data_IF_317560446974
#
_entry.id   IF_317560446974
#
_cell.length_a   1.000
_cell.length_b   1.000
_cell.length_c   1.000
_cell.angle_alpha   90.00
_cell.angle_beta   90.00
_cell.angle_gamma   90.00
#
_symmetry.space_group_name_H-M   'P 1'
#
loop_
_entity.id
_entity.type
_entity.pdbx_description
1 polymer ?
#
# COMPACT_ATOMS: atom_id res chain seq x y z
N UNK A 1 43.15 -16.23 6.28
CA UNK A 1 42.40 -17.65 7.06
C UNK A 1 42.69 -19.20 6.53
N UNK A 2 42.82 -19.70 7.94
CA UNK A 2 42.86 -21.06 7.69
C UNK A 2 42.11 -21.72 6.82
N UNK A 3 40.67 -21.86 7.06
CA UNK A 3 40.46 -22.09 5.84
C UNK A 3 40.29 -22.07 4.35
N UNK A 4 40.85 -21.30 3.60
CA UNK A 4 41.56 -21.10 2.69
C UNK A 4 42.53 -22.10 1.67
N UNK A 5 43.42 -21.68 2.89
CA UNK A 5 44.71 -23.06 2.70
C UNK A 5 44.12 -24.53 2.43
N UNK A 6 43.13 -24.66 3.45
CA UNK A 6 42.08 -26.11 3.51
C UNK A 6 41.57 -26.44 1.63
N UNK A 7 40.69 -25.81 1.55
CA UNK A 7 39.89 -25.53 0.72
C UNK A 7 40.28 -25.06 -0.74
N UNK A 8 40.96 -24.45 -0.93
CA UNK A 8 41.58 -23.74 -2.44
C UNK A 8 42.23 -24.96 -3.17
N UNK A 9 43.14 -25.65 -2.44
CA UNK A 9 43.67 -27.32 -3.06
C UNK A 9 42.73 -28.32 -3.39
N UNK A 10 41.86 -28.12 -2.49
CA UNK A 10 40.51 -29.61 -3.05
C UNK A 10 40.16 -28.65 -4.26
N UNK A 11 39.39 -27.69 -4.07
CA UNK A 11 38.34 -27.02 -5.48
C UNK A 11 39.45 -27.01 -6.72
N UNK A 12 40.94 -26.89 -6.82
CA UNK A 12 41.76 -26.80 -8.02
C UNK A 12 42.14 -28.29 -8.13
N UNK A 13 42.31 -29.11 -7.58
CA UNK A 13 42.46 -30.71 -7.66
C UNK A 13 41.23 -31.00 -8.56
N UNK A 14 40.21 -31.08 -8.10
CA UNK A 14 38.51 -31.14 -8.13
C UNK A 14 38.67 -30.73 -9.90
N UNK A 15 38.34 -29.56 -9.75
CA UNK A 15 38.39 -28.68 -11.64
C UNK A 15 38.70 -29.24 -12.50
N UNK A 16 40.83 -29.63 -11.80
CA UNK A 16 41.29 -30.11 -12.96
C UNK A 16 40.71 -31.99 -13.40
N UNK A 17 40.47 -32.64 -12.52
CA UNK A 17 39.41 -33.66 -12.93
C UNK A 17 38.36 -33.78 -13.15
N UNK A 18 37.34 -32.67 -12.88
CA UNK A 18 36.22 -32.77 -13.97
C UNK A 18 36.52 -32.53 -15.32
N UNK A 19 37.65 -31.41 -15.76
CA UNK A 19 38.04 -30.96 -17.16
C UNK A 19 39.18 -31.59 -17.61
N UNK A 20 39.63 -32.82 -17.47
CA UNK A 20 40.77 -33.17 -17.74
C UNK A 20 41.08 -34.53 -17.38
N UNK A 21 40.26 -35.58 -16.70
CA UNK A 21 40.42 -36.43 -15.75
C UNK A 21 41.36 -37.00 -14.88
N UNK A 22 41.27 -37.89 -14.19
CA UNK A 22 42.48 -38.00 -12.92
C UNK A 22 43.58 -38.30 -13.13
N UNK A 23 44.17 -38.80 -14.82
CA UNK A 23 45.54 -38.86 -15.15
C UNK A 23 46.12 -37.66 -15.40
N UNK A 24 45.06 -36.46 -15.21
CA UNK A 24 46.02 -34.92 -15.26
C UNK A 24 45.91 -34.61 -13.60
N UNK A 25 46.14 -35.02 -12.77
CA UNK A 25 46.61 -34.48 -11.27
C UNK A 25 47.63 -33.81 -10.96
N UNK A 26 48.75 -33.73 -12.40
CA UNK A 26 49.94 -33.17 -11.96
C UNK A 26 49.85 -31.79 -12.44
N UNK A 27 48.78 -30.91 -13.28
CA UNK A 27 48.63 -29.73 -13.83
C UNK A 27 47.85 -29.56 -12.87
N UNK A 28 47.54 -29.46 -11.64
CA UNK A 28 47.12 -28.65 -10.70
C UNK A 28 47.84 -27.72 -10.35
N UNK A 29 49.20 -27.57 -10.46
CA UNK A 29 49.81 -26.75 -10.26
C UNK A 29 50.61 -26.88 -8.26
N UNK A 30 50.04 -27.41 -7.70
CA UNK A 30 50.23 -27.41 -6.21
C UNK A 30 51.51 -28.26 -5.94
N UNK A 31 52.04 -28.16 -4.93
CA UNK A 31 53.59 -28.89 -4.24
C UNK A 31 52.74 -30.30 -4.16
N UNK A 32 53.84 -31.20 -3.86
CA UNK A 32 53.89 -32.72 -4.25
C UNK A 32 53.06 -32.89 -2.79
N UNK A 33 53.13 -32.12 -1.59
CA UNK A 33 52.46 -32.43 -0.61
C UNK A 33 51.59 -31.99 -0.05
N UNK A 34 51.40 -30.71 -0.53
CA UNK A 34 49.75 -30.48 -0.92
C UNK A 34 48.87 -30.96 -1.57
N UNK A 35 49.41 -31.64 -2.97
CA UNK A 35 48.62 -32.75 -3.71
C UNK A 35 48.15 -33.57 -2.73
N UNK A 36 48.77 -34.69 -2.04
CA UNK A 36 48.80 -35.75 -1.75
C UNK A 36 47.88 -35.29 -0.69
N UNK A 37 47.47 -34.23 0.12
CA UNK A 37 47.13 -34.40 0.79
C UNK A 37 45.37 -33.98 0.52
N UNK A 38 45.49 -33.26 -0.41
CA UNK A 38 44.19 -32.82 -1.52
C UNK A 38 43.51 -34.45 -2.02
N UNK A 39 44.08 -35.23 -2.41
CA UNK A 39 43.88 -35.97 -2.52
C UNK A 39 42.90 -37.00 -1.88
N UNK A 40 43.70 -36.74 -0.78
CA UNK A 40 43.17 -37.60 0.66
C UNK A 40 42.17 -37.67 1.58
N UNK A 41 42.10 -36.09 1.11
CA UNK A 41 40.62 -35.20 1.62
C UNK A 41 39.73 -35.91 0.87
N UNK A 42 39.96 -35.65 -0.51
CA UNK A 42 38.84 -36.08 -1.92
C UNK A 42 38.25 -37.47 -1.61
N UNK A 43 39.45 -38.12 -1.52
CA UNK A 43 39.11 -39.63 -1.56
C UNK A 43 38.03 -39.62 -0.57
N UNK A 44 38.37 -39.40 0.88
CA UNK A 44 37.47 -39.66 2.00
C UNK A 44 36.15 -38.56 1.76
N UNK A 45 35.83 -37.24 0.96
CA UNK A 45 34.46 -36.77 0.34
C UNK A 45 34.04 -37.69 -0.56
N UNK A 46 34.91 -38.59 -1.11
CA UNK A 46 33.65 -39.52 -2.41
C UNK A 46 33.76 -40.57 -2.09
N UNK A 47 34.43 -41.35 -0.95
CA UNK A 47 34.02 -42.41 -0.67
C UNK A 47 32.44 -42.99 -0.87
N UNK A 48 31.76 -42.24 0.09
CA UNK A 48 30.44 -42.43 -0.25
C UNK A 48 29.79 -42.78 -1.48
N UNK A 49 30.33 -41.76 -2.52
CA UNK A 49 29.69 -41.95 -3.93
C UNK A 49 30.32 -43.26 -4.62
N UNK A 50 31.21 -42.97 -4.03
CA UNK A 50 32.32 -44.10 -4.85
C UNK A 50 31.56 -45.96 -4.72
N UNK A 51 30.87 -45.87 -3.40
CA UNK A 51 30.44 -46.93 -2.91
C UNK A 51 29.05 -47.14 -3.41
N UNK A 52 28.04 -46.27 -3.95
CA UNK A 52 27.00 -46.36 -4.30
C UNK A 52 27.07 -46.35 -5.47
N UNK A 53 27.81 -45.58 -6.46
CA UNK A 53 28.23 -46.01 -7.68
C UNK A 53 28.59 -47.54 -8.45
N UNK A 54 29.29 -48.00 -7.17
CA UNK A 54 29.78 -49.76 -6.73
C UNK A 54 28.38 -50.68 -7.13
N UNK A 55 27.29 -50.17 -5.95
CA UNK A 55 26.76 -50.88 -5.97
C UNK A 55 25.34 -50.59 -7.11
N UNK A 56 25.18 -49.95 -7.31
CA UNK A 56 24.22 -49.50 -8.79
C UNK A 56 23.48 -48.72 -8.68
N UNK A 57 23.20 -48.28 -7.47
CA UNK A 57 21.94 -47.03 -6.96
C UNK A 57 21.99 -45.76 -7.05
N UNK A 58 23.31 -45.42 -7.55
CA UNK A 58 23.17 -43.76 -7.76
C UNK A 58 22.16 -43.23 -8.28
N UNK A 59 21.03 -43.93 -9.28
CA UNK A 59 19.93 -43.42 -9.90
C UNK A 59 18.90 -43.21 -8.89
N UNK A 60 18.94 -43.82 -7.46
CA UNK A 60 17.37 -44.29 -6.64
C UNK A 60 17.92 -43.16 -5.39
N UNK A 61 19.18 -42.49 -5.22
CA UNK A 61 19.40 -41.80 -4.28
C UNK A 61 18.64 -40.61 -3.98
N UNK A 62 18.42 -39.90 -2.17
CA UNK A 62 17.97 -38.69 -2.47
C UNK A 62 19.10 -37.58 -2.68
N UNK A 63 19.45 -37.02 -3.73
CA UNK A 63 20.14 -36.01 -4.06
C UNK A 63 20.00 -34.74 -3.04
N UNK A 64 19.22 -34.67 -2.26
CA UNK A 64 19.42 -33.21 -1.64
C UNK A 64 19.84 -33.46 -0.39
N UNK A 65 19.60 -34.90 0.36
CA UNK A 65 20.25 -35.15 1.33
C UNK A 65 21.47 -35.68 1.25
N UNK A 66 22.00 -35.97 -0.39
CA UNK A 66 22.98 -36.43 -0.48
C UNK A 66 24.33 -35.24 -0.72
N UNK A 67 23.65 -33.79 -0.91
CA UNK A 67 24.11 -32.59 -1.00
C UNK A 67 24.74 -32.09 0.55
N UNK A 68 23.36 -32.21 1.40
CA UNK A 68 23.45 -31.98 2.88
C UNK A 68 24.38 -32.38 3.15
N UNK A 69 24.69 -34.11 3.46
CA UNK A 69 25.69 -34.39 4.02
C UNK A 69 26.90 -34.23 3.35
N UNK A 70 27.32 -34.18 2.17
CA UNK A 70 28.71 -34.10 1.21
C UNK A 70 28.92 -32.39 1.86
N UNK A 71 27.63 -31.25 1.92
CA UNK A 71 28.42 -29.76 2.47
C UNK A 71 28.91 -30.06 3.98
N UNK A 72 27.88 -30.88 4.82
CA UNK A 72 28.32 -30.92 6.22
C UNK A 72 30.22 -31.45 6.33
N UNK A 73 30.42 -32.43 5.26
CA UNK A 73 31.63 -33.03 5.73
C UNK A 73 32.68 -31.78 5.12
N UNK A 74 32.40 -31.32 3.93
CA UNK A 74 33.41 -29.85 3.27
C UNK A 74 33.51 -29.05 4.16
N UNK A 75 32.25 -28.60 5.36
CA UNK A 75 32.55 -27.68 6.31
C UNK A 75 33.30 -27.99 7.53
N UNK A 76 33.04 -29.58 8.25
CA UNK A 76 33.88 -29.90 8.46
C UNK A 76 35.66 -29.87 8.59
N UNK A 77 35.92 -29.99 7.59
CA UNK A 77 37.51 -29.63 7.02
C UNK A 77 37.73 -28.33 7.10
N UNK A 78 36.87 -27.44 7.35
CA UNK A 78 37.20 -25.93 7.37
C UNK A 78 37.07 -25.39 8.68
N UNK A 79 35.55 -25.67 9.39
CA UNK A 79 35.42 -24.93 10.95
C UNK A 79 35.68 -26.29 11.78
N UNK A 80 36.43 -26.06 13.03
CA UNK A 80 36.25 -26.87 14.31
C UNK A 80 35.23 -26.45 15.07
N UNK A 81 34.22 -27.70 15.26
CA UNK A 81 33.22 -27.21 16.14
C UNK A 81 33.28 -26.50 17.11
N UNK A 82 34.77 -26.18 17.96
CA UNK A 82 35.29 -25.28 18.99
C UNK A 82 35.15 -23.82 18.81
N UNK A 83 35.57 -23.14 17.46
CA UNK A 83 34.89 -22.20 16.68
C UNK A 83 33.83 -21.80 16.78
N UNK A 84 32.42 -22.67 17.16
CA UNK A 84 31.31 -22.29 17.12
C UNK A 84 31.01 -22.16 18.91
N UNK A 85 31.78 -21.77 19.38
CA UNK A 85 31.38 -21.90 20.70
C UNK A 85 30.81 -20.21 21.35
N UNK A 86 30.93 -19.69 20.66
CA UNK A 86 30.67 -18.41 20.27
C UNK A 86 29.47 -17.64 19.79
N UNK A 87 28.75 -18.61 18.54
CA UNK A 87 27.76 -18.63 18.11
C UNK A 87 26.33 -18.60 18.46
N UNK A 88 25.28 -17.61 18.52
CA UNK A 88 24.50 -17.72 19.28
C UNK A 88 23.27 -18.10 18.02
N UNK A 89 22.19 -18.34 18.44
CA UNK A 89 21.04 -18.88 17.92
C UNK A 89 20.50 -17.71 17.01
N UNK A 90 20.72 -17.22 15.93
CA UNK A 90 20.42 -15.91 15.66
C UNK A 90 19.65 -15.99 14.04
N UNK A 91 18.33 -16.45 14.42
CA UNK A 91 17.82 -16.66 12.87
C UNK A 91 17.29 -15.37 11.60
N UNK A 92 17.76 -15.11 11.18
CA UNK A 92 17.26 -14.21 9.93
C UNK A 92 15.87 -14.18 9.23
N UNK A 93 15.07 -13.27 9.53
CA UNK A 93 13.79 -13.89 9.42
C UNK A 93 13.55 -13.21 8.31
N UNK A 94 13.98 -11.83 7.72
CA UNK A 94 13.45 -11.34 6.64
C UNK A 94 14.65 -10.08 6.89
N UNK A 95 15.02 -9.60 5.46
CA UNK A 95 15.47 -8.50 4.95
C UNK A 95 15.01 -7.00 4.33
N UNK A 96 14.79 -6.01 4.45
CA UNK A 96 14.64 -5.34 4.05
C UNK A 96 15.66 -4.48 3.44
N UNK A 97 15.85 -3.86 1.88
CA UNK A 97 16.88 -2.91 1.90
C UNK A 97 16.52 -1.71 1.38
N UNK A 98 16.95 -0.65 2.05
CA UNK A 98 16.82 0.48 2.38
C UNK A 98 17.58 1.57 0.73
N UNK A 99 16.93 2.67 0.77
CA UNK A 99 17.47 3.43 -0.61
C UNK A 99 19.47 4.08 -0.10
N UNK A 100 20.19 3.50 1.17
CA UNK A 100 21.01 4.40 1.35
C UNK A 100 21.81 3.24 1.34
N UNK A 101 21.57 1.66 1.69
CA UNK A 101 22.56 0.90 1.28
C UNK A 101 22.64 -0.03 2.85
N UNK A 102 22.28 0.71 4.16
CA UNK A 102 21.45 0.04 5.05
C UNK A 102 20.61 -0.49 5.23
N UNK A 103 20.40 -1.94 5.49
CA UNK A 103 18.97 -2.43 5.29
C UNK A 103 18.43 -2.96 6.65
N UNK A 104 17.18 -3.15 6.81
CA UNK A 104 16.54 -3.79 7.78
C UNK A 104 16.70 -5.07 7.62
N UNK A 105 17.36 -5.54 9.33
CA UNK A 105 17.20 -6.83 9.59
C UNK A 105 16.20 -6.83 10.03
N UNK A 106 15.71 -8.59 9.82
CA UNK A 106 14.66 -9.09 11.13
C UNK A 106 15.27 -10.58 11.68
N UNK A 107 15.64 -10.39 12.86
CA UNK A 107 15.89 -11.41 14.11
C UNK A 107 14.81 -12.35 14.49
N UNK A 108 15.17 -13.08 14.74
CA UNK A 108 14.63 -14.41 15.90
C UNK A 108 16.16 -14.55 16.39
N UNK A 109 15.91 -14.17 18.14
CA UNK A 109 17.06 -14.67 19.17
C UNK A 109 16.25 -14.86 20.55
N UNK A 110 17.16 -15.27 21.26
CA UNK A 110 17.07 -15.11 22.51
C UNK A 110 18.24 -14.22 23.13
N UNK A 111 18.72 -13.56 22.38
CA UNK A 111 19.35 -12.46 22.41
C UNK A 111 18.87 -10.85 23.05
N UNK A 112 19.44 -10.00 24.03
CA UNK A 112 19.21 -8.60 23.87
C UNK A 112 19.54 -8.18 22.67
N UNK A 113 18.68 -6.89 22.39
CA UNK A 113 18.58 -5.96 21.24
C UNK A 113 20.08 -5.77 20.85
N UNK A 114 20.99 -5.49 21.82
CA UNK A 114 22.07 -4.70 22.12
C UNK A 114 23.09 -6.07 21.89
N UNK A 115 22.72 -6.78 22.48
CA UNK A 115 23.76 -7.86 22.08
C UNK A 115 23.57 -8.38 20.44
N UNK A 116 22.48 -8.38 20.30
CA UNK A 116 22.64 -8.89 18.76
C UNK A 116 22.89 -7.74 18.37
N UNK A 117 22.74 -6.17 18.20
CA UNK A 117 23.56 -5.11 17.66
C UNK A 117 25.15 -5.78 16.99
N UNK A 118 25.76 -6.17 18.85
CA UNK A 118 27.17 -6.02 18.68
C UNK A 118 27.30 -7.42 18.04
N UNK A 119 26.40 -8.38 18.09
CA UNK A 119 26.72 -10.13 17.17
C UNK A 119 26.86 -9.93 15.54
N UNK A 120 25.81 -9.27 15.29
CA UNK A 120 25.25 -8.73 13.54
C UNK A 120 26.34 -7.80 13.37
N UNK A 121 27.29 -6.98 13.98
CA UNK A 121 28.30 -5.89 13.68
C UNK A 121 29.61 -6.95 13.16
N UNK A 122 29.70 -8.13 14.05
CA UNK A 122 30.59 -8.91 13.96
C UNK A 122 30.50 -9.45 12.99
N UNK A 123 29.19 -10.38 12.53
CA UNK A 123 29.02 -11.15 11.66
C UNK A 123 29.33 -10.51 10.06
N UNK A 124 28.37 -9.64 9.74
CA UNK A 124 28.31 -8.83 8.53
C UNK A 124 29.31 -8.16 8.20
N UNK A 125 30.34 -7.48 9.20
CA UNK A 125 31.07 -6.13 9.00
C UNK A 125 30.97 -5.16 9.01
N UNK A 126 29.50 -5.02 8.84
CA UNK A 126 28.85 -3.85 8.54
C UNK A 126 27.34 -3.40 9.47
N UNK A 127 27.43 -2.27 9.70
CA UNK A 127 26.22 -1.96 10.51
C UNK A 127 25.09 -2.01 10.29
N UNK A 128 24.23 -2.86 10.69
CA UNK A 128 22.76 -3.08 9.78
C UNK A 128 21.96 -1.69 10.14
N UNK A 129 21.51 -0.93 9.69
CA UNK A 129 20.74 0.41 10.07
C UNK A 129 19.33 -0.26 10.74
N UNK A 130 18.93 -0.97 11.02
CA UNK A 130 17.76 -0.98 11.48
C UNK A 130 17.52 -2.45 12.14
N UNK A 131 17.55 -2.83 13.29
CA UNK A 131 16.82 -4.28 13.94
C UNK A 131 15.56 -4.41 14.54
N UNK A 132 15.19 -5.49 13.48
CA UNK A 132 13.80 -5.81 14.29
C UNK A 132 13.67 -6.94 14.87
N UNK A 133 13.79 -7.30 16.43
CA UNK A 133 14.13 -8.32 17.20
C UNK A 133 12.65 -9.01 17.62
N UNK A 134 12.21 -9.97 17.12
CA UNK A 134 11.24 -10.72 17.58
C UNK A 134 12.09 -11.76 19.14
N UNK A 135 11.01 -11.61 19.77
CA UNK A 135 11.24 -12.08 21.13
C UNK A 135 10.59 -12.87 21.38
N UNK A 136 8.91 -13.25 20.93
CA UNK A 136 7.59 -13.92 21.01
C UNK A 136 6.96 -13.48 19.67
N UNK A 137 6.06 -14.16 19.78
CA UNK A 137 5.17 -14.38 18.27
C UNK A 137 4.23 -12.97 18.82
N UNK A 138 4.18 -12.02 18.58
CA UNK A 138 3.67 -10.74 18.47
C UNK A 138 3.78 -9.85 19.01
N UNK A 139 5.45 -10.32 19.57
CA UNK A 139 6.04 -9.30 20.38
C UNK A 139 7.37 -8.78 19.79
N UNK A 140 7.86 -7.63 19.16
CA UNK A 140 8.81 -6.79 18.44
C UNK A 140 9.30 -5.49 18.99
N UNK A 141 11.06 -5.63 18.83
CA UNK A 141 11.86 -4.57 19.83
C UNK A 141 12.49 -4.14 18.27
N UNK A 142 11.86 -2.93 18.45
CA UNK A 142 12.95 -1.91 16.91
C UNK A 142 14.22 -1.30 17.53
N UNK A 143 14.63 -1.47 16.83
CA UNK A 143 16.00 -0.37 17.09
C UNK A 143 17.16 0.03 15.90
N UNK A 144 16.84 1.34 15.62
CA UNK A 144 17.73 2.18 15.06
C UNK A 144 19.30 1.58 15.46
N UNK A 145 19.83 1.55 14.64
CA UNK A 145 21.87 1.30 14.94
C UNK A 145 21.98 2.37 14.20
N UNK A 146 22.06 2.57 12.74
CA UNK A 146 22.63 3.29 12.36
C UNK A 146 22.31 5.10 12.32
N UNK A 147 22.98 5.88 13.48
CA UNK A 147 22.30 7.05 13.60
C UNK A 147 21.96 8.29 12.10
N UNK A 148 22.79 7.82 11.05
CA UNK A 148 22.63 8.51 9.54
C UNK A 148 21.69 8.07 8.78
N UNK A 149 20.62 7.13 9.35
CA UNK A 149 20.04 7.03 8.81
C UNK A 149 18.77 8.30 8.26
N UNK A 150 18.30 8.72 7.26
CA UNK A 150 17.96 9.95 7.31
C UNK A 150 16.42 10.61 7.86
N UNK A 151 15.82 9.28 8.36
CA UNK A 151 14.82 9.31 9.23
C UNK A 151 15.06 8.34 10.34
N UNK A 152 13.93 8.87 11.65
CA UNK A 152 14.38 7.97 12.81
C UNK A 152 12.81 6.99 12.75
N UNK A 153 12.95 6.33 13.88
CA UNK A 153 11.80 5.11 13.62
C UNK A 153 9.96 5.99 13.48
N UNK A 154 10.20 7.19 14.14
CA UNK A 154 8.70 7.78 14.35
C UNK A 154 7.87 7.41 13.09
N UNK A 155 8.10 7.55 11.84
CA UNK A 155 7.72 7.44 10.49
C UNK A 155 7.33 5.66 10.14
N UNK A 156 8.39 4.98 10.92
CA UNK A 156 7.50 3.69 11.09
C UNK A 156 6.56 3.51 12.25
N UNK A 157 6.73 3.92 13.27
CA UNK A 157 5.70 4.08 14.15
C UNK A 157 4.50 4.16 14.11
N UNK A 158 4.24 5.62 12.86
CA UNK A 158 3.19 5.94 12.43
C UNK A 158 2.60 5.23 11.39
N UNK A 159 3.14 3.93 10.89
CA UNK A 159 3.05 3.73 9.79
C UNK A 159 2.50 2.32 10.46
N UNK A 160 2.83 1.65 11.49
CA UNK A 160 2.57 0.73 11.94
C UNK A 160 1.28 0.60 12.50
N UNK A 161 1.13 1.40 13.34
CA UNK A 161 0.21 2.31 13.91
C UNK A 161 -1.27 2.09 12.81
N UNK A 162 -1.14 2.66 11.58
CA UNK A 162 -1.83 2.83 10.70
C UNK A 162 -2.44 1.65 10.19
N UNK A 163 -1.79 1.21 10.32
CA UNK A 163 -1.94 -0.63 9.43
C UNK A 163 -2.22 -1.74 10.04
N UNK A 164 -1.57 -1.52 11.62
CA UNK A 164 -2.02 -3.07 12.85
C UNK A 164 -3.35 -3.09 13.41
N UNK A 165 -3.84 -4.25 13.15
CA UNK A 165 -5.54 -3.85 13.54
C UNK A 165 -5.71 -4.06 15.16
N UNK A 166 -3.95 -4.49 15.99
CA UNK A 166 -4.34 -4.39 17.20
C UNK A 166 -4.01 -2.77 18.33
N UNK A 167 -3.89 -2.24 17.13
CA UNK A 167 -4.08 -0.68 17.79
C UNK A 167 -5.73 0.01 17.41
N UNK A 168 -5.71 -0.13 18.67
CA UNK A 168 -7.20 0.73 18.94
C UNK A 168 -7.16 1.80 19.89
N UNK A 169 -6.63 2.16 20.38
CA UNK A 169 -6.70 3.41 21.40
C UNK A 169 -5.27 3.79 21.44
N UNK A 170 -4.99 5.51 22.14
CA UNK A 170 -3.75 5.92 22.12
C UNK A 170 -2.75 5.22 22.83
N UNK A 171 -3.17 4.48 23.76
CA UNK A 171 -1.96 3.98 25.01
C UNK A 171 -1.49 2.69 24.59
N UNK A 172 -2.18 1.97 23.55
CA UNK A 172 -1.56 0.78 22.97
C UNK A 172 -1.05 0.82 21.75
N UNK A 173 -0.33 1.60 21.16
CA UNK A 173 0.64 1.87 19.96
C UNK A 173 1.96 1.02 19.80
N UNK A 174 2.48 0.98 18.66
CA UNK A 174 3.50 0.57 18.52
C UNK A 174 4.59 2.12 18.55
N UNK A 175 5.70 2.09 19.22
CA UNK A 175 6.10 3.47 20.10
C UNK A 175 7.31 3.18 20.83
N UNK A 176 7.89 3.80 21.34
CA UNK A 176 9.21 4.46 21.71
C UNK A 176 10.08 5.60 21.75
N UNK A 177 11.42 5.73 21.95
CA UNK A 177 11.86 7.13 21.40
C UNK A 177 12.25 6.98 19.46
N UNK A 178 13.07 8.20 19.32
CA UNK A 178 13.07 7.82 17.62
C UNK A 178 14.06 6.98 17.51
N UNK A 179 14.85 6.40 18.31
CA UNK A 179 16.19 5.02 18.06
C UNK A 179 15.48 3.65 18.61
N UNK A 180 15.01 3.42 19.53
CA UNK A 180 14.24 2.29 20.24
C UNK A 180 12.88 2.28 20.61
N UNK A 181 12.27 1.19 20.48
CA UNK A 181 10.64 0.81 20.36
C UNK A 181 10.20 -0.68 20.56
N UNK A 182 8.77 -0.70 20.11
CA UNK A 182 8.32 -2.07 19.86
C UNK A 182 6.84 -2.08 19.73
N UNK A 183 6.34 -3.16 19.53
CA UNK A 183 5.27 -3.75 19.14
C UNK A 183 4.42 -2.86 20.39
N UNK A 184 2.69 -2.99 19.99
CA UNK A 184 1.88 -3.03 21.70
C UNK A 184 2.16 -3.45 22.90
N UNK A 185 1.86 -2.84 23.59
CA UNK A 185 2.61 -3.78 24.71
C UNK A 185 1.24 -4.36 25.96
N UNK A 186 -0.12 -4.35 25.45
CA UNK A 186 -0.58 -4.76 26.33
C UNK A 186 -1.16 -6.18 25.46
N UNK A 187 -1.34 -6.40 23.59
CA UNK A 187 -2.17 -6.89 23.11
C UNK A 187 -0.91 -7.85 22.34
N UNK A 188 0.19 -7.42 22.17
CA UNK A 188 1.67 -7.37 20.82
C UNK A 188 0.39 -7.02 19.26
N UNK A 189 1.58 -6.84 18.32
CA UNK A 189 0.80 -6.98 16.97
C UNK A 189 -0.14 -7.82 16.59
N UNK A 190 -0.91 -7.65 15.68
CA UNK A 190 -1.86 -8.66 14.61
C UNK A 190 -0.86 -8.89 13.19
N UNK A 191 0.23 -7.75 12.74
CA UNK A 191 0.85 -8.21 11.82
C UNK A 191 1.37 -9.51 11.56
N UNK A 192 1.85 -9.84 10.71
CA UNK A 192 2.69 -10.69 10.17
C UNK A 192 4.09 -10.14 9.73
N UNK A 193 4.89 -10.72 9.90
CA UNK A 193 6.50 -10.41 9.72
C UNK A 193 6.31 -10.05 8.49
N UNK A 194 5.79 -10.48 7.60
CA UNK A 194 5.49 -9.81 5.74
C UNK A 194 4.73 -8.22 5.99
N UNK A 195 3.73 -8.64 6.57
CA UNK A 195 3.58 -7.14 6.96
C UNK A 195 4.08 -5.72 7.31
N UNK A 196 5.33 -6.07 8.72
CA UNK A 196 5.65 -5.14 9.47
C UNK A 196 6.97 -4.93 8.20
N UNK A 197 7.72 -5.67 7.91
CA UNK A 197 8.68 -5.48 6.84
C UNK A 197 8.60 -4.76 5.05
N UNK A 198 6.89 -4.88 5.11
CA UNK A 198 6.20 -4.30 4.16
C UNK A 198 5.91 -2.74 4.34
N UNK A 199 5.83 -2.31 6.15
CA UNK A 199 5.98 -1.26 6.58
C UNK A 199 7.03 -0.29 6.31
N UNK A 200 8.02 -0.87 6.95
CA UNK A 200 9.64 -0.20 6.90
C UNK A 200 10.40 -0.12 5.56
N UNK A 201 9.28 -0.94 4.24
CA UNK A 201 9.93 -0.88 2.80
C UNK A 201 9.15 0.35 2.83
N UNK A 202 7.41 0.39 3.11
CA UNK A 202 7.25 2.00 2.14
C UNK A 202 7.58 3.50 3.31
N UNK A 203 8.51 2.83 3.90
CA UNK A 203 8.91 4.22 5.01
C UNK A 203 10.03 4.14 4.49
N UNK A 204 11.33 3.68 4.27
CA UNK A 204 12.74 3.56 3.98
C UNK A 204 13.00 3.72 2.35
N UNK A 205 12.14 2.73 1.83
CA UNK A 205 12.23 2.98 0.13
C UNK A 205 11.42 3.84 -0.52
N UNK A 206 11.79 5.01 -0.92
CA UNK A 206 11.06 5.42 -1.89
C UNK A 206 10.64 5.23 -3.24
N UNK A 207 9.01 5.00 -3.24
CA UNK A 207 8.71 4.50 -4.35
C UNK A 207 9.21 4.66 -6.04
N UNK A 208 9.72 3.93 -6.83
CA UNK A 208 9.99 3.96 -7.97
C UNK A 208 9.38 4.81 -8.85
N UNK A 209 9.12 5.14 -10.21
CA UNK A 209 8.30 5.77 -11.09
C UNK A 209 7.80 4.56 -11.57
N UNK A 210 8.23 3.63 -12.00
CA UNK A 210 7.14 2.31 -12.00
C UNK A 210 5.91 1.73 -10.96
N UNK A 211 6.73 2.02 -9.90
CA UNK A 211 5.23 1.82 -9.22
C UNK A 211 3.64 2.93 -9.25
N UNK A 212 4.63 4.33 -9.11
CA UNK A 212 3.63 5.75 -8.99
C UNK A 212 2.41 4.65 -10.31
N UNK A 213 3.49 4.83 -11.74
CA UNK A 213 2.73 4.70 -12.87
C UNK A 213 1.48 3.13 -12.79
N UNK A 214 1.78 1.99 -11.99
CA UNK A 214 1.53 1.05 -11.96
C UNK A 214 0.32 1.33 -10.86
N UNK A 215 0.39 1.89 -9.90
CA UNK A 215 -0.35 2.20 -9.01
C UNK A 215 -1.33 3.16 -9.41
N UNK A 216 -0.99 4.17 -10.21
CA UNK A 216 -2.38 4.82 -11.28
C UNK A 216 -2.76 4.49 -11.78
N UNK A 217 -2.73 3.48 -12.88
CA UNK A 217 -3.37 2.65 -13.51
C UNK A 217 -4.11 1.87 -12.83
N UNK A 218 -3.93 0.96 -11.89
CA UNK A 218 -4.95 0.68 -10.73
C UNK A 218 -5.54 1.27 -10.26
N UNK A 219 -5.89 2.74 -10.12
CA UNK A 219 -6.81 3.20 -9.59
C UNK A 219 -7.80 4.16 -10.90
N UNK A 220 -7.38 4.10 -11.81
CA UNK A 220 -7.85 4.31 -13.11
C UNK A 220 -9.07 3.12 -13.06
N UNK A 221 -8.48 2.09 -13.29
CA UNK A 221 -9.09 0.38 -13.47
C UNK A 221 -10.34 0.02 -12.26
N UNK A 222 -9.52 0.51 -11.48
CA UNK A 222 -10.83 0.31 -10.09
C UNK A 222 -11.63 1.34 -10.47
N UNK A 223 -11.80 2.81 -10.27
CA UNK A 223 -12.38 3.85 -10.18
C UNK A 223 -13.19 3.95 -11.52
N UNK A 224 -12.58 3.38 -12.87
CA UNK A 224 -13.64 2.80 -13.69
C UNK A 224 -14.43 1.43 -13.91
N UNK A 225 -13.93 0.53 -12.93
CA UNK A 225 -14.73 -0.70 -12.29
C UNK A 225 -15.96 -0.60 -11.80
N UNK A 226 -15.83 0.50 -11.16
CA UNK A 226 -17.30 1.16 -10.49
C UNK A 226 -18.36 2.30 -10.82
N UNK A 227 -17.26 3.01 -11.94
CA UNK A 227 -18.52 3.96 -12.70
C UNK A 227 -19.09 3.58 -13.89
N UNK A 228 -18.46 3.05 -14.95
CA UNK A 228 -18.54 1.89 -15.82
C UNK A 228 -19.42 0.86 -15.62
N UNK A 229 -19.83 0.29 -14.55
CA UNK A 229 -21.29 -0.58 -14.28
C UNK A 229 -22.64 0.27 -14.21
N UNK A 230 -21.69 1.17 -12.83
CA UNK A 230 -22.87 2.18 -12.66
C UNK A 230 -23.60 2.72 -13.33
N UNK A 231 -22.71 3.67 -14.44
CA UNK A 231 -23.64 4.05 -15.91
C UNK A 231 -24.36 3.17 -16.52
N UNK A 232 -23.76 1.70 -17.00
CA UNK A 232 -24.64 1.01 -17.82
C UNK A 232 -25.75 0.54 -17.36
N UNK A 233 -25.66 0.48 -15.55
CA UNK A 233 -27.50 -0.07 -15.05
C UNK A 233 -27.53 0.95 -15.23
N UNK A 234 -27.40 2.33 -14.45
CA UNK A 234 -28.34 3.89 -14.99
C UNK A 234 -28.98 4.06 -16.35
N UNK A 235 -28.44 3.73 -17.16
CA UNK A 235 -28.84 3.70 -18.54
C UNK A 235 -29.84 2.33 -18.86
N UNK A 236 -29.68 1.57 -18.50
CA UNK A 236 -30.35 0.45 -18.60
C UNK A 236 -31.86 0.64 -17.69
N UNK A 237 -31.76 0.92 -16.59
CA UNK A 237 -32.86 1.01 -15.81
C UNK A 237 -33.68 2.33 -16.40
N UNK A 238 -32.94 3.37 -17.00
CA UNK A 238 -33.81 4.17 -17.38
C UNK A 238 -34.55 3.65 -19.13
N UNK A 239 -34.02 2.89 -19.71
CA UNK A 239 -34.05 2.29 -21.19
C UNK A 239 -35.35 1.51 -20.89
N UNK A 240 -35.68 0.61 -19.75
CA UNK A 240 -36.34 -0.11 -19.47
C UNK A 240 -37.69 0.02 -18.47
N UNK A 241 -37.63 1.22 -18.19
CA UNK A 241 -38.88 1.63 -17.22
C UNK A 241 -39.46 2.63 -17.94
N UNK A 242 -39.09 3.18 -19.10
CA UNK A 242 -39.92 3.83 -19.89
C UNK A 242 -40.33 5.36 -18.82
N UNK A 243 -39.81 5.77 -18.16
CA UNK A 243 -40.12 6.69 -16.84
C UNK A 243 -41.19 7.97 -17.60
N UNK A 244 -41.09 7.90 -18.75
CA UNK A 244 -41.64 9.22 -19.78
C UNK A 244 -42.55 8.37 -20.59
N UNK A 245 -44.19 8.35 -20.62
CA UNK A 245 -44.76 7.62 -20.97
C UNK A 245 -45.25 9.01 -22.64
N UNK A 246 -43.77 9.68 -22.85
CA UNK A 246 -43.77 10.84 -23.90
C UNK A 246 -42.92 10.00 -25.01
N UNK A 247 -43.43 9.77 -26.11
CA UNK A 247 -42.85 9.62 -27.30
C UNK A 247 -41.71 10.11 -27.50
N UNK A 248 -40.71 9.61 -28.36
CA UNK A 248 -39.46 9.78 -28.95
C UNK A 248 -39.28 11.20 -29.44
N UNK A 249 -39.61 11.87 -28.83
CA UNK A 249 -39.63 13.42 -29.51
C UNK A 249 -38.16 14.55 -28.77
N UNK A 250 -38.20 14.21 -27.95
CA UNK A 250 -36.87 14.57 -26.65
C UNK A 250 -36.31 13.33 -26.18
N UNK A 251 -36.06 12.55 -26.86
CA UNK A 251 -35.29 11.43 -26.23
C UNK A 251 -33.46 11.67 -26.27
N UNK A 252 -32.76 12.82 -26.17
CA UNK A 252 -31.43 13.28 -26.33
C UNK A 252 -31.17 14.09 -25.15
N UNK A 253 -31.66 14.44 -24.58
CA UNK A 253 -31.93 15.64 -23.37
C UNK A 253 -32.38 15.32 -22.56
N UNK A 254 -33.76 14.35 -22.31
CA UNK A 254 -34.14 13.90 -21.23
C UNK A 254 -33.55 12.99 -20.61
N UNK A 255 -33.26 12.19 -21.60
CA UNK A 255 -32.08 10.69 -21.30
C UNK A 255 -30.86 11.04 -20.80
N UNK A 256 -30.31 12.18 -21.02
CA UNK A 256 -29.16 12.76 -20.40
C UNK A 256 -29.20 12.98 -18.73
N UNK A 257 -30.11 13.87 -18.71
CA UNK A 257 -30.85 14.94 -17.29
C UNK A 257 -31.29 13.36 -16.04
N UNK A 258 -32.40 12.92 -17.21
CA UNK A 258 -32.53 11.36 -15.95
C UNK A 258 -31.27 10.31 -15.74
N UNK A 259 -30.27 10.35 -16.39
CA UNK A 259 -28.91 9.60 -16.38
C UNK A 259 -28.62 10.15 -15.59
N UNK A 260 -28.67 11.66 -15.48
CA UNK A 260 -27.57 12.38 -13.97
C UNK A 260 -28.46 12.12 -12.68
N UNK A 261 -29.60 11.73 -12.86
CA UNK A 261 -30.57 11.42 -11.58
C UNK A 261 -30.65 10.05 -11.18
N UNK A 262 -30.21 9.48 -12.36
CA UNK A 262 -30.11 7.91 -12.10
C UNK A 262 -29.12 7.55 -11.28
N UNK A 263 -27.72 7.82 -11.91
CA UNK A 263 -26.69 7.28 -11.98
C UNK A 263 -26.19 7.80 -10.35
N UNK A 264 -26.11 8.79 -9.36
CA UNK A 264 -25.96 8.79 -8.09
C UNK A 264 -26.53 7.12 -7.24
N UNK A 265 -27.79 7.32 -7.50
CA UNK A 265 -28.50 6.16 -7.29
C UNK A 265 -28.21 4.71 -6.77
N UNK A 266 -27.21 4.72 -8.01
CA UNK A 266 -26.97 3.09 -8.38
C UNK A 266 -25.24 3.15 -7.64
N UNK A 267 -24.38 4.75 -7.94
CA UNK A 267 -23.43 3.95 -7.16
C UNK A 267 -23.78 3.87 -6.07
N UNK A 268 -24.68 4.72 -5.13
CA UNK A 268 -24.92 4.19 -3.41
C UNK A 268 -25.22 2.65 -3.53
N UNK A 269 -25.51 2.07 -4.59
CA UNK A 269 -26.20 0.71 -4.31
C UNK A 269 -24.60 -0.49 -4.48
N UNK A 270 -23.44 0.43 -5.34
CA UNK A 270 -22.18 -0.50 -5.87
C UNK A 270 -21.36 0.15 -4.68
N UNK A 271 -21.14 1.16 -4.70
CA UNK A 271 -19.71 1.37 -3.83
C UNK A 271 -19.79 0.37 -2.48
N UNK A 272 -20.96 0.90 -1.31
CA UNK A 272 -21.35 0.14 -0.02
C UNK A 272 -20.91 -1.78 -0.52
N UNK A 273 -21.32 -2.35 -1.42
CA UNK A 273 -20.74 -3.47 -1.91
C UNK A 273 -19.70 -3.95 -2.47
N UNK A 274 -18.98 -3.31 -3.16
CA UNK A 274 -17.73 -3.14 -3.54
C UNK A 274 -16.84 -3.42 -2.32
N UNK A 275 -17.29 -2.37 -0.98
CA UNK A 275 -16.47 -2.30 0.23
C UNK A 275 -16.92 -3.54 0.88
N UNK A 276 -17.96 -4.05 1.15
CA UNK A 276 -17.81 -5.14 2.19
C UNK A 276 -17.11 -6.28 1.27
N UNK A 277 -17.59 -6.70 -0.05
CA UNK A 277 -16.73 -7.60 -0.76
C UNK A 277 -15.03 -7.41 -0.55
N UNK A 278 -14.28 -6.24 -0.25
CA UNK A 278 -12.89 -5.99 -0.23
C UNK A 278 -12.28 -6.42 1.09
N UNK A 279 -13.33 -6.57 2.11
CA UNK A 279 -12.67 -7.50 3.37
C UNK A 279 -11.49 -6.48 4.47
N UNK A 280 -12.57 -6.17 5.62
CA UNK A 280 -11.70 -5.79 6.96
C UNK A 280 -10.49 -5.72 7.23
N UNK A 281 -10.07 -3.89 6.42
CA UNK A 281 -9.41 -3.51 6.84
C UNK A 281 -9.70 -1.72 7.29
N UNK A 282 -10.80 -2.08 8.33
CA UNK A 282 -11.25 -0.35 8.90
C UNK A 282 -10.87 0.67 8.89
N UNK A 283 -9.77 0.58 9.73
CA UNK A 283 -8.72 1.70 9.49
C UNK A 283 -8.18 2.94 8.50
N UNK A 284 -7.46 1.64 7.51
CA UNK A 284 -7.17 1.60 6.23
C UNK A 284 -7.86 2.15 5.54
N UNK A 285 -8.96 2.36 5.74
CA UNK A 285 -10.21 2.53 4.48
C UNK A 285 -10.81 3.80 5.63
N UNK A 286 -10.55 4.50 6.71
CA UNK A 286 -10.98 5.59 7.21
C UNK A 286 -12.15 5.05 8.17
N UNK A 287 -12.48 3.84 8.57
CA UNK A 287 -13.47 2.94 9.09
C UNK A 287 -13.06 3.49 10.79
N UNK A 288 -12.66 4.39 11.04
CA UNK A 288 -12.29 4.95 12.52
C UNK A 288 -13.24 5.86 13.41
N UNK A 289 -13.26 6.31 14.21
CA UNK A 289 -13.75 7.56 14.90
C UNK A 289 -13.09 8.14 14.86
N UNK A 290 -13.42 9.54 14.23
CA UNK A 290 -12.55 10.66 13.74
C UNK A 290 -11.85 11.18 15.16
N UNK A 291 -10.44 11.03 14.97
CA UNK A 291 -9.57 11.69 16.11
C UNK A 291 -9.11 13.44 15.92
N UNK A 292 -8.67 14.00 16.71
CA UNK A 292 -7.76 15.27 16.59
C UNK A 292 -9.14 16.18 16.10
N UNK A 293 -8.96 17.54 15.71
CA UNK A 293 -9.80 18.73 15.69
C UNK A 293 -9.40 19.68 14.88
N UNK A 294 -7.80 19.56 14.07
CA UNK A 294 -7.15 20.50 13.16
C UNK A 294 -7.88 20.24 12.25
N UNK A 295 -7.89 19.20 11.40
CA UNK A 295 -8.68 19.26 10.38
C UNK A 295 -10.04 20.37 10.37
N UNK A 296 -10.71 20.50 11.41
CA UNK A 296 -11.71 21.74 10.95
C UNK A 296 -11.23 22.73 10.63
N UNK A 297 -9.93 23.47 10.51
CA UNK A 297 -9.85 24.75 9.59
C UNK A 297 -9.33 24.54 8.42
N UNK A 298 -9.71 23.52 7.82
CA UNK A 298 -9.80 23.26 6.34
C UNK A 298 -11.25 23.40 5.76
N UNK A 299 -12.05 23.72 6.90
CA UNK A 299 -13.41 23.88 6.43
C UNK A 299 -13.98 25.32 5.74
N UNK A 300 -13.21 26.02 6.02
CA UNK A 300 -13.15 27.39 5.05
C UNK A 300 -12.86 27.19 3.45
N UNK A 301 -11.61 26.59 3.44
CA UNK A 301 -11.33 26.22 1.96
C UNK A 301 -12.04 25.35 1.28
N UNK A 302 -13.20 24.26 2.19
CA UNK A 302 -13.58 23.62 1.52
C UNK A 302 -15.06 24.47 0.62
N UNK A 303 -15.22 25.12 1.81
CA UNK A 303 -16.42 26.07 1.33
C UNK A 303 -15.96 26.75 -0.17
N UNK A 304 -14.99 27.27 -0.02
CA UNK A 304 -14.41 28.29 -1.01
C UNK A 304 -14.39 27.51 -2.53
N UNK A 305 -14.15 25.92 -2.34
CA UNK A 305 -13.72 25.37 -3.24
C UNK A 305 -15.02 25.20 -3.58
N UNK A 306 -16.01 24.70 -2.82
CA UNK A 306 -17.59 24.14 -3.12
C UNK A 306 -18.42 25.42 -4.20
N UNK A 307 -18.16 26.66 -3.81
CA UNK A 307 -19.04 27.53 -3.92
C UNK A 307 -18.65 27.90 -5.68
N UNK A 308 -17.02 27.46 -5.62
CA UNK A 308 -16.72 27.98 -7.14
C UNK A 308 -16.59 27.05 -7.90
N UNK A 309 -17.49 25.58 -7.65
CA UNK A 309 -17.97 24.64 -8.21
C UNK A 309 -17.43 23.01 -8.15
N UNK A 310 -16.56 22.95 -6.84
CA UNK A 310 -15.58 21.98 -6.72
C UNK A 310 -16.66 21.08 -5.97
N UNK A 311 -18.17 20.81 -5.59
CA UNK A 311 -18.55 19.99 -5.06
C UNK A 311 -19.56 19.16 -6.51
N UNK A 312 -19.98 18.08 -6.25
CA UNK A 312 -20.86 17.25 -6.68
C UNK A 312 -22.41 17.43 -6.73
N UNK A 313 -23.46 17.64 -7.38
CA UNK A 313 -24.82 18.26 -6.59
C UNK A 313 -24.93 17.55 -8.34
N UNK A 314 -26.60 16.98 -7.62
CA UNK A 314 -27.94 16.71 -8.91
C UNK A 314 -27.91 18.05 -9.75
N UNK A 315 -28.23 17.63 -11.21
CA UNK A 315 -28.84 18.60 -11.54
C UNK A 315 -30.25 18.55 -11.17
N UNK A 316 -30.80 20.17 -10.68
CA UNK A 316 -32.43 20.30 -10.00
C UNK A 316 -33.05 20.47 -11.07
N UNK A 317 -34.16 19.97 -11.52
CA UNK A 317 -35.40 19.87 -12.24
C UNK A 317 -36.03 21.42 -12.41
N UNK A 318 -36.29 21.99 -13.11
CA UNK A 318 -37.26 23.29 -13.16
C UNK A 318 -38.16 23.00 -12.70
N UNK A 319 -39.04 23.17 -11.39
CA UNK A 319 -40.41 23.49 -10.74
C UNK A 319 -41.50 23.11 -12.26
N UNK A 320 -41.38 24.02 -13.19
CA UNK A 320 -41.99 24.23 -14.20
C UNK A 320 -42.12 22.80 -14.95
N UNK A 321 -41.71 21.89 -14.78
CA UNK A 321 -41.52 20.34 -15.42
C UNK A 321 -42.35 19.74 -14.80
N UNK A 322 -43.64 19.44 -14.72
CA UNK A 322 -44.65 19.02 -13.71
C UNK A 322 -44.21 18.00 -13.30
N UNK A 323 -45.23 17.66 -12.08
CA UNK A 323 -44.89 16.66 -10.71
C UNK A 323 -44.46 15.01 -11.50
N UNK A 324 -43.62 14.41 -12.32
CA UNK A 324 -43.26 13.22 -13.17
C UNK A 324 -42.85 12.21 -11.60
N UNK A 325 -43.50 11.18 -11.52
CA UNK A 325 -43.53 10.51 -10.36
C UNK A 325 -43.04 9.21 -11.02
N UNK A 326 -41.85 8.98 -9.92
CA UNK A 326 -41.60 7.37 -10.40
C UNK A 326 -41.93 6.42 -8.82
N UNK A 327 -42.97 5.61 -9.05
CA UNK A 327 -43.74 4.84 -8.02
C UNK A 327 -44.24 5.94 -7.07
N UNK A 328 -43.46 5.58 -5.78
CA UNK A 328 -43.82 6.35 -4.15
C UNK A 328 -43.44 7.90 -4.26
N UNK A 329 -42.22 7.79 -5.27
CA UNK A 329 -41.68 9.15 -5.12
C UNK A 329 -41.88 10.35 -6.42
N UNK A 330 -41.57 11.37 -5.80
CA UNK A 330 -41.42 12.67 -7.03
C UNK A 330 -39.93 13.03 -7.88
N UNK A 331 -39.71 13.05 -8.59
CA UNK A 331 -38.79 13.52 -9.47
C UNK A 331 -37.48 14.30 -8.55
N UNK A 332 -38.61 15.32 -7.89
CA UNK A 332 -37.87 16.33 -7.05
C UNK A 332 -37.77 15.14 -5.91
N UNK A 333 -38.17 14.88 -4.81
CA UNK A 333 -38.12 14.13 -3.94
C UNK A 333 -36.77 13.15 -4.37
N UNK A 334 -36.88 12.54 -5.78
CA UNK A 334 -35.56 11.53 -6.01
C UNK A 334 -34.53 12.56 -5.63
N UNK A 335 -34.50 13.95 -6.57
CA UNK A 335 -33.14 14.75 -6.64
C UNK A 335 -32.97 15.50 -5.25
N UNK A 336 -33.84 15.43 -4.52
CA UNK A 336 -33.79 15.96 -2.94
C UNK A 336 -32.70 14.79 -2.73
N UNK A 337 -33.11 13.69 -2.16
CA UNK A 337 -32.31 12.74 -2.46
C UNK A 337 -30.46 12.38 -2.52
N UNK A 338 -30.82 12.77 -3.52
CA UNK A 338 -29.52 12.68 -4.40
C UNK A 338 -28.78 13.38 -3.88
N UNK A 339 -28.92 14.70 -3.15
CA UNK A 339 -28.07 16.24 -3.00
C UNK A 339 -27.42 15.29 -1.57
N UNK A 340 -28.15 14.21 -0.84
CA UNK A 340 -27.39 14.10 0.24
C UNK A 340 -26.80 12.59 -0.18
N UNK A 341 -27.19 11.67 -0.94
CA UNK A 341 -26.93 10.56 -0.84
C UNK A 341 -25.50 10.65 -1.66
N UNK A 342 -25.05 11.71 -2.62
CA UNK A 342 -24.12 11.70 -3.89
C UNK A 342 -23.00 12.16 -3.45
N UNK A 343 -23.19 12.83 -2.22
CA UNK A 343 -21.87 13.47 -1.53
C UNK A 343 -21.23 12.07 -0.39
N UNK A 344 -22.31 11.07 0.19
CA UNK A 344 -21.75 9.81 0.86
C UNK A 344 -21.11 8.94 0.03
N UNK A 345 -21.44 8.58 -0.77
CA UNK A 345 -21.22 7.73 -2.38
C UNK A 345 -20.01 8.66 -2.32
N UNK A 346 -19.61 9.39 -3.08
CA UNK A 346 -18.62 9.81 -3.14
C UNK A 346 -17.14 10.15 -2.31
N UNK A 347 -17.79 10.54 -1.21
CA UNK A 347 -16.51 9.96 -0.21
C UNK A 347 -16.44 8.62 0.17
N UNK A 348 -17.21 7.79 0.31
CA UNK A 348 -17.23 6.56 0.57
C UNK A 348 -15.95 5.99 -1.02
N UNK A 349 -16.56 6.35 -1.76
CA UNK A 349 -15.98 5.83 -3.02
C UNK A 349 -13.98 6.45 -3.19
N UNK A 350 -13.70 7.54 -3.18
CA UNK A 350 -12.42 8.16 -3.32
C UNK A 350 -11.68 8.41 -1.75
N UNK A 351 -12.30 8.67 -0.81
CA UNK A 351 -11.50 8.97 0.59
C UNK A 351 -11.99 7.71 1.39
N UNK A 352 -12.71 6.89 0.73
CA UNK A 352 -12.69 5.32 1.35
C UNK A 352 -11.99 4.65 0.91
N UNK A 353 -12.38 3.76 -0.05
CA UNK A 353 -12.14 2.91 -0.98
C UNK A 353 -10.71 3.55 -1.94
N UNK A 354 -11.07 4.20 -2.97
CA UNK A 354 -9.35 4.46 -3.39
C UNK A 354 -8.44 5.05 -2.98
N UNK A 355 -8.48 5.99 -2.23
CA UNK A 355 -7.44 6.46 -0.89
C UNK A 355 -7.12 5.43 -0.05
N UNK A 356 -8.07 4.62 0.24
CA UNK A 356 -7.32 3.95 1.78
C UNK A 356 -6.60 2.71 0.67
N UNK A 357 -6.76 1.81 -0.61
CA UNK A 357 -6.02 1.43 -1.55
C UNK A 357 -5.03 1.81 -1.73
N UNK A 358 -4.33 3.12 -1.61
CA UNK A 358 -3.50 4.19 -2.30
C UNK A 358 -2.74 4.64 -1.46
N UNK A 359 -3.29 4.33 0.04
CA UNK A 359 -2.90 4.57 1.68
C UNK A 359 -2.17 3.58 2.15
N UNK A 360 -2.43 1.96 1.39
CA UNK A 360 -1.31 0.60 1.85
C UNK A 360 -0.44 0.80 0.93
N UNK A 361 -0.19 1.48 0.36
CA UNK A 361 1.16 1.66 -0.50
C UNK A 361 2.04 2.95 -0.23
N UNK A 362 1.67 4.18 0.10
CA UNK A 362 2.02 5.26 0.02
C UNK A 362 1.85 6.30 1.62
N UNK A 363 2.96 6.81 2.01
CA UNK A 363 2.76 7.81 3.45
C UNK A 363 1.62 8.68 3.13
N UNK A 364 0.81 8.88 4.53
CA UNK A 364 -0.21 9.71 4.23
C UNK A 364 -0.10 10.23 5.73
N UNK A 365 -0.63 11.74 5.73
CA UNK A 365 -0.92 13.05 7.02
C UNK A 365 -1.54 11.45 7.79
N UNK A 366 -1.19 11.77 9.59
CA UNK A 366 -1.53 11.39 10.58
C UNK A 366 -2.22 12.60 11.37
N UNK A 367 -3.17 12.01 12.65
CA UNK A 367 -3.39 13.17 13.35
C UNK A 367 -2.27 13.42 14.38
N UNK A 368 -1.92 14.70 14.23
CA UNK A 368 -0.91 15.48 15.20
C UNK A 368 0.07 15.40 14.35
N UNK A 369 0.19 15.19 12.83
CA UNK A 369 1.63 14.76 12.41
C UNK A 369 2.02 15.77 11.68
N UNK A 370 2.92 16.17 10.72
CA UNK A 370 3.22 16.75 9.72
C UNK A 370 2.14 17.37 9.19
N UNK A 371 1.63 18.83 8.23
CA UNK A 371 1.43 18.87 7.14
C UNK A 371 1.60 18.71 6.05
N UNK A 372 1.07 18.07 4.96
CA UNK A 372 1.51 17.84 3.64
C UNK A 372 0.52 17.21 3.16
N UNK A 373 0.27 17.79 1.40
CA UNK A 373 -0.59 17.29 0.66
C UNK A 373 0.05 15.39 0.31
N UNK A 374 -0.74 14.10 1.20
CA UNK A 374 0.11 12.91 0.58
C UNK A 374 -0.58 12.34 -1.29
N UNK A 375 0.42 11.35 -1.69
CA UNK A 375 0.14 10.87 -2.72
C UNK A 375 -1.83 10.53 -2.71
N UNK A 376 -2.05 10.20 -1.74
CA UNK A 376 -3.27 9.04 -2.15
C UNK A 376 -4.29 10.51 -1.76
N UNK A 377 -3.97 11.21 -1.51
CA UNK A 377 -5.09 12.41 -1.59
C UNK A 377 -4.67 13.19 -3.24
N UNK A 378 -3.51 13.36 -3.43
CA UNK A 378 -3.92 14.38 -4.65
C UNK A 378 -4.11 13.74 -5.90
N UNK A 379 -4.24 12.04 -5.85
CA UNK A 379 -4.60 11.13 -6.68
C UNK A 379 -6.24 10.95 -6.99
N UNK A 380 -6.60 10.62 -5.44
CA UNK A 380 -7.70 10.60 -5.46
C UNK A 380 -8.83 11.66 -5.61
N UNK A 381 -8.27 13.31 -5.39
CA UNK A 381 -8.68 14.45 -5.41
C UNK A 381 -8.87 14.62 -7.65
N UNK A 382 -7.48 14.26 -7.81
CA UNK A 382 -7.44 14.25 -9.38
C UNK A 382 -8.41 13.53 -9.87
N UNK A 383 -8.64 12.31 -9.70
CA UNK A 383 -10.18 11.76 -10.09
C UNK A 383 -11.18 12.12 -9.82
N UNK A 384 -11.64 12.61 -8.72
CA UNK A 384 -12.62 13.29 -8.53
C UNK A 384 -13.15 14.44 -9.25
N UNK A 385 -11.92 15.38 -9.51
CA UNK A 385 -11.92 16.43 -10.60
C UNK A 385 -12.25 15.75 -11.61
N UNK A 386 -11.38 15.04 -12.61
CA UNK A 386 -11.47 14.30 -13.61
C UNK A 386 -13.13 13.91 -13.84
N UNK A 387 -13.70 13.56 -12.86
CA UNK A 387 -15.11 12.99 -13.28
C UNK A 387 -15.88 13.72 -13.04
N UNK A 388 -15.75 15.22 -12.63
CA UNK A 388 -16.80 16.51 -12.95
C UNK A 388 -16.50 17.09 -14.49
N UNK A 389 -15.83 17.12 -14.91
CA UNK A 389 -15.54 16.79 -16.86
C UNK A 389 -16.17 16.03 -17.22
N UNK A 390 -16.92 14.72 -17.03
CA UNK A 390 -17.10 13.47 -18.03
C UNK A 390 -18.38 13.68 -17.48
N UNK A 391 -18.67 13.14 -15.87
CA UNK A 391 -20.22 13.89 -15.41
C UNK A 391 -20.87 14.40 -16.04
N UNK A 392 -22.50 14.80 -16.55
CA UNK A 392 -22.85 15.90 -16.58
C UNK A 392 -23.87 16.11 -14.75
N UNK A 393 -22.45 16.82 -14.47
CA UNK A 393 -23.05 17.39 -12.56
C UNK A 393 -22.87 18.80 -12.73
N UNK A 394 -23.53 19.46 -12.59
CA UNK A 394 -23.88 20.88 -12.00
C UNK A 394 -22.76 21.29 -11.29
N UNK A 395 -22.05 22.25 -12.08
CA UNK A 395 -20.62 23.03 -11.01
C UNK A 395 -22.06 24.19 -10.90
N UNK A 396 -21.77 24.63 -9.41
CA UNK A 396 -22.55 26.21 -9.12
C UNK A 396 -22.46 27.05 -10.29
N UNK A 397 -22.94 27.76 -10.58
CA UNK A 397 -22.74 29.01 -11.35
C UNK A 397 -22.21 29.96 -10.74
N UNK A 398 -21.21 30.89 -10.54
CA UNK A 398 -20.41 32.05 -10.20
C UNK A 398 -21.19 32.65 -11.36
N UNK A 399 -21.35 32.54 -12.88
CA UNK A 399 -21.36 33.52 -13.76
C UNK A 399 -22.68 32.92 -14.48
N UNK A 400 -24.04 32.99 -13.91
CA UNK A 400 -25.10 33.48 -14.85
C UNK A 400 -24.99 35.06 -14.57
N UNK A 401 -24.07 35.77 -14.06
CA UNK A 401 -23.45 37.63 -14.41
C UNK A 401 -23.19 37.18 -15.50
N UNK A 402 -24.34 37.52 -16.41
CA UNK A 402 -24.20 38.40 -18.02
C UNK A 402 -23.05 37.97 -19.39
N UNK A 403 -22.50 37.26 -18.98
CA UNK A 403 -21.63 36.90 -20.01
C UNK A 403 -21.95 35.31 -20.84
N UNK A 404 -22.72 34.21 -20.58
CA UNK A 404 -23.39 33.33 -21.36
C UNK A 404 -22.85 32.78 -22.55
N UNK A 405 -23.15 34.09 -23.14
CA UNK A 405 -23.17 33.70 -24.62
C UNK A 405 -21.80 33.65 -25.47
N UNK A 406 -20.69 33.38 -24.87
CA UNK A 406 -19.65 33.43 -25.67
C UNK A 406 -19.11 31.67 -25.19
N UNK A 407 -18.60 30.32 -25.86
CA UNK A 407 -18.19 29.40 -26.04
C UNK A 407 -16.78 29.49 -25.24
N UNK A 408 -16.23 30.15 -25.39
CA UNK A 408 -14.96 30.32 -24.65
C UNK A 408 -14.88 30.46 -22.88
N UNK A 409 -15.99 31.76 -22.40
CA UNK A 409 -16.39 31.43 -20.81
C UNK A 409 -17.25 30.30 -20.45
N UNK A 410 -17.62 29.47 -20.97
CA UNK A 410 -18.13 28.02 -20.78
C UNK A 410 -17.16 27.03 -20.70
N UNK A 411 -16.72 26.89 -21.77
CA UNK A 411 -14.52 26.24 -21.52
C UNK A 411 -13.87 26.69 -20.23
N UNK A 412 -13.93 28.45 -19.79
CA UNK A 412 -13.13 28.37 -18.84
C UNK A 412 -14.13 28.36 -17.57
N UNK A 413 -15.29 28.05 -17.68
CA UNK A 413 -15.84 27.81 -16.19
C UNK A 413 -15.73 25.98 -16.01
N UNK A 414 -15.94 25.62 -16.81
CA UNK A 414 -15.05 24.13 -16.41
C UNK A 414 -14.00 23.45 -16.35
N UNK A 415 -12.94 24.76 -17.04
CA UNK A 415 -11.59 24.08 -16.30
C UNK A 415 -11.79 25.06 -14.73
N UNK A 416 -12.12 25.59 -14.63
CA UNK A 416 -12.43 26.40 -13.03
C UNK A 416 -13.24 25.67 -12.10
N UNK A 417 -13.83 24.54 -12.48
CA UNK A 417 -14.55 23.68 -12.13
C UNK A 417 -13.99 22.46 -11.63
N UNK A 418 -13.23 22.07 -13.04
CA UNK A 418 -12.10 21.20 -12.07
C UNK A 418 -11.22 21.62 -11.45
N UNK A 419 -10.39 22.57 -11.34
CA UNK A 419 -9.40 23.13 -10.09
C UNK A 419 -9.93 23.09 -8.99
N UNK A 420 -11.45 23.64 -8.84
CA UNK A 420 -12.28 23.53 -7.60
C UNK A 420 -12.34 22.71 -7.36
N UNK A 421 -13.09 21.73 -7.61
CA UNK A 421 -13.25 20.20 -7.66
C UNK A 421 -11.47 19.29 -6.96
N UNK A 422 -11.09 19.32 -7.51
CA UNK A 422 -9.27 19.05 -7.15
C UNK A 422 -9.45 19.89 -5.77
N UNK A 423 -9.47 21.15 -5.72
CA UNK A 423 -8.92 21.39 -4.66
C UNK A 423 -10.19 21.24 -3.31
N UNK A 424 -11.58 20.97 -3.95
CA UNK A 424 -12.07 20.01 -2.82
C UNK A 424 -12.28 18.89 -2.07
N UNK A 425 -11.28 18.40 -3.29
CA UNK A 425 -11.17 16.87 -3.03
C UNK A 425 -9.74 16.63 -2.55
N UNK A 426 -8.65 17.65 -2.23
CA UNK A 426 -7.76 18.18 -1.66
C UNK A 426 -7.72 18.01 -0.38
N UNK A 427 -8.80 19.01 0.33
CA UNK A 427 -9.02 19.34 1.23
C UNK A 427 -10.01 17.94 2.45
N UNK A 428 -11.03 17.51 0.97
CA UNK A 428 -12.09 16.52 1.76
C UNK A 428 -10.52 15.39 2.21
N UNK A 429 -9.92 15.15 1.26
CA UNK A 429 -8.63 13.84 1.35
C UNK A 429 -7.53 14.19 2.35
N UNK A 430 -7.53 15.30 2.62
CA UNK A 430 -6.65 15.72 3.87
C UNK A 430 -7.04 15.88 5.08
N UNK A 431 -8.83 15.98 5.45
CA UNK A 431 -9.72 16.19 6.25
C UNK A 431 -9.72 14.53 6.90
N UNK A 432 -9.50 13.98 6.03
CA UNK A 432 -9.79 12.13 5.93
C UNK A 432 -8.75 11.80 6.69
N UNK A 433 -7.41 12.27 6.43
CA UNK A 433 -6.22 11.51 7.00
C UNK A 433 -5.84 12.37 8.49
N UNK A 434 -6.29 13.31 8.28
CA UNK A 434 -5.85 14.23 9.77
C UNK A 434 -6.77 13.79 11.13
N UNK A 435 -8.15 13.56 10.35
CA UNK A 435 -9.17 12.90 11.49
C UNK A 435 -9.17 11.19 11.70
N UNK A 436 -8.29 10.35 10.91
CA UNK A 436 -8.01 9.38 10.42
C UNK A 436 -9.62 8.20 10.09
N UNK A 437 -10.58 8.88 9.88
CA UNK A 437 -11.59 8.60 9.40
C UNK A 437 -12.51 9.62 8.18
N UNK A 438 -12.89 8.69 7.78
CA UNK A 438 -14.25 9.48 6.49
C UNK A 438 -14.83 10.15 7.00
N UNK A 439 -15.61 9.95 7.82
CA UNK A 439 -16.74 10.61 8.45
C UNK A 439 -16.38 12.32 8.63
N UNK A 440 -15.27 12.94 9.40
CA UNK A 440 -15.34 14.25 8.76
C UNK A 440 -15.48 14.76 7.43
N UNK A 441 -15.08 13.88 6.22
CA UNK A 441 -15.02 14.25 5.03
C UNK A 441 -16.30 13.90 4.25
N UNK A 442 -17.25 13.18 4.56
CA UNK A 442 -18.68 13.17 4.56
C UNK A 442 -19.31 14.29 5.01
N UNK A 443 -18.86 13.89 6.42
CA UNK A 443 -19.80 15.62 7.07
C UNK A 443 -19.82 16.98 6.22
N UNK A 444 -18.44 16.93 5.52
CA UNK A 444 -17.96 18.73 5.00
C UNK A 444 -18.88 18.46 3.52
N UNK A 445 -18.75 17.37 3.40
CA UNK A 445 -19.77 17.15 1.96
C UNK A 445 -21.32 17.41 1.70
N UNK A 446 -21.78 16.81 2.82
CA UNK A 446 -23.10 16.76 3.41
C UNK A 446 -23.99 18.03 3.92
N UNK A 447 -22.55 18.68 4.41
CA UNK A 447 -23.12 20.10 4.77
C UNK A 447 -22.98 21.51 3.93
N UNK A 448 -21.95 21.11 2.76
CA UNK A 448 -21.66 21.80 1.95
C UNK A 448 -22.87 22.08 0.38
N UNK A 449 -23.23 20.92 -0.03
CA UNK A 449 -23.90 20.74 -0.78
C UNK A 449 -25.36 20.83 -0.90
N UNK A 450 -25.75 20.55 0.37
CA UNK A 450 -27.22 21.02 0.30
C UNK A 450 -27.06 23.04 0.93
N UNK A 451 -26.00 23.04 1.21
CA UNK A 451 -25.81 25.03 1.69
C UNK A 451 -25.55 25.60 0.18
N UNK A 452 -25.18 24.95 -0.51
CA UNK A 452 -24.74 25.25 -2.33
C UNK A 452 -26.21 25.22 -2.96
N UNK A 453 -27.15 24.28 -2.99
CA UNK A 453 -28.70 24.08 -3.68
C UNK A 453 -29.60 25.17 -2.88
N UNK A 454 -29.29 25.67 -1.78
CA UNK A 454 -30.02 26.50 -1.07
C UNK A 454 -29.69 27.77 -1.98
N UNK A 455 -28.71 28.18 -2.19
CA UNK A 455 -28.11 29.40 -2.65
C UNK A 455 -28.17 29.72 -4.30
N UNK A 456 -28.28 28.32 -4.85
CA UNK A 456 -28.45 27.96 -6.14
C UNK A 456 -29.98 28.75 -6.95
#
# INVERSE_FOLDING_TARGET
SSGMQEIVPLIRLEGVIDAHGLEMNRFTGLPASALKEAEKKLEKLRAKELEIKKTGEWENIDYADYCAETLRKIDGLVYRPLEFHDYHDVDELARVETNTGRDVVFCDSDLGVYELEQYLTRLYGTQPGVIVLQKSPGVFTLRQVDLFLPENLEPVYARLNFVDPAVRDAGNTWGGSGEIGGSPRSTGTKLSLKEIADAFRVTYRRPGVWDHIRNFLYAVFITAAVFIPAFFIAHNLFTLFDWSGIGSTYAGRDALQSLQNTYPLVLILIVPAVYFLAGRRNRVYGFDIPAGHDWLYLLPLALMAAVSGGVWIPELSDPAHGNVSIGFLTLSQIQMLAVFLLPISAELLFRGFLHGFLAERYPCQHVAGQWFVSYPTFITASFYGLITLILPLQTPPLHDLALSHWDWFARVNQIAGFFSAVLFGIVTGSVRERSGSILPAIGFHLLIAPLIVLFI
#
